data_IF_407767076938
#
_entry.id   IF_407767076938
#
_cell.length_a   1.000
_cell.length_b   1.000
_cell.length_c   1.000
_cell.angle_alpha   90.00
_cell.angle_beta   90.00
_cell.angle_gamma   90.00
#
_symmetry.space_group_name_H-M   'P 1'
#
loop_
_entity.id
_entity.type
_entity.pdbx_description
1 polymer ?
#
# COMPACT_ATOMS: atom_id res chain seq x y z
N UNK A 1 12.08 14.56 -21.46
CA UNK A 1 12.08 13.42 -20.25
C UNK A 1 12.99 13.46 -19.10
N UNK A 2 14.20 13.67 -19.86
CA UNK A 2 15.37 13.60 -18.81
C UNK A 2 15.05 15.34 -17.74
N UNK A 3 14.92 16.57 -18.10
CA UNK A 3 14.65 17.13 -17.18
C UNK A 3 13.27 17.02 -16.35
N UNK A 4 12.50 16.52 -16.75
CA UNK A 4 11.05 16.37 -16.01
C UNK A 4 10.90 15.34 -15.04
N UNK A 5 12.24 14.37 -15.26
CA UNK A 5 12.63 13.71 -14.58
C UNK A 5 13.03 14.05 -13.25
N UNK A 6 14.49 15.45 -13.62
CA UNK A 6 15.27 15.50 -12.85
C UNK A 6 14.60 16.96 -11.77
N UNK A 7 13.50 17.30 -12.37
CA UNK A 7 12.72 17.97 -11.63
C UNK A 7 11.67 17.37 -10.85
N UNK A 8 11.58 15.94 -11.23
CA UNK A 8 10.45 14.75 -10.22
C UNK A 8 11.30 14.62 -8.90
N UNK A 9 12.62 14.31 -9.05
CA UNK A 9 13.94 13.97 -8.18
C UNK A 9 14.48 15.00 -7.64
N UNK A 10 14.01 15.97 -7.79
CA UNK A 10 14.30 17.01 -6.61
C UNK A 10 14.00 16.54 -5.26
N UNK A 11 14.67 16.80 -4.60
CA UNK A 11 14.47 16.06 -3.02
C UNK A 11 13.55 16.93 -2.15
N UNK A 12 13.28 17.92 -2.31
CA UNK A 12 11.97 18.38 -2.08
C UNK A 12 10.72 17.96 -2.55
N UNK A 13 10.45 17.77 -3.99
CA UNK A 13 9.30 17.76 -4.35
C UNK A 13 8.83 15.67 -4.19
N UNK A 14 10.30 15.01 -3.73
CA UNK A 14 9.96 13.34 -3.12
C UNK A 14 9.94 13.46 -1.96
N UNK A 15 10.04 14.53 -1.05
CA UNK A 15 9.78 14.47 0.51
C UNK A 15 8.34 14.67 0.33
N UNK A 16 7.59 15.91 -0.32
CA UNK A 16 6.70 16.32 -0.18
C UNK A 16 5.32 15.45 -1.02
N UNK A 17 5.56 15.06 -2.09
CA UNK A 17 5.00 12.90 -2.38
C UNK A 17 4.73 12.07 -1.36
N UNK A 18 6.41 11.85 -1.06
CA UNK A 18 5.93 10.58 0.23
C UNK A 18 5.28 10.87 1.42
N UNK A 19 4.96 12.12 2.21
CA UNK A 19 4.56 12.71 2.83
C UNK A 19 3.34 12.44 2.00
N UNK A 20 3.16 12.79 1.15
CA UNK A 20 1.31 12.82 0.75
C UNK A 20 1.12 11.70 0.90
N UNK A 21 1.81 10.76 0.40
CA UNK A 21 1.59 9.14 0.31
C UNK A 21 0.91 8.56 1.64
N UNK A 22 2.31 8.67 2.50
CA UNK A 22 2.29 7.96 3.73
C UNK A 22 0.97 8.74 4.59
N UNK A 23 0.62 9.69 4.72
CA UNK A 23 -0.93 10.63 4.61
C UNK A 23 -2.26 9.40 4.12
N UNK A 24 -1.59 9.33 2.91
CA UNK A 24 -2.99 8.59 2.00
C UNK A 24 -3.15 7.39 2.64
N UNK A 25 -1.97 6.67 2.65
CA UNK A 25 -1.95 5.30 3.24
C UNK A 25 -3.04 5.02 4.63
N UNK A 26 -1.99 6.38 5.08
CA UNK A 26 -2.71 5.87 6.72
C UNK A 26 -4.17 5.99 6.73
N UNK A 27 -5.16 6.63 5.67
CA UNK A 27 -6.48 6.76 5.44
C UNK A 27 -7.10 5.71 4.57
N UNK A 28 -6.19 4.88 4.25
CA UNK A 28 -6.67 3.65 4.07
C UNK A 28 -6.79 3.99 2.37
N UNK A 29 -6.19 4.91 1.68
CA UNK A 29 -6.14 4.95 0.29
C UNK A 29 -4.83 4.46 -0.38
N UNK A 30 -4.88 4.36 -1.70
CA UNK A 30 -3.76 4.31 -2.53
C UNK A 30 -3.61 5.36 -3.82
N UNK A 31 -2.51 6.25 -3.38
CA UNK A 31 -2.38 7.12 -4.23
C UNK A 31 -1.38 6.41 -5.96
N UNK A 32 -1.93 6.04 -6.48
CA UNK A 32 -1.45 5.26 -7.55
C UNK A 32 -0.71 6.08 -8.65
N UNK A 33 -1.59 7.09 -8.06
CA UNK A 33 -0.13 7.95 -9.35
C UNK A 33 0.90 9.07 -8.39
N UNK A 34 1.43 8.37 -7.09
CA UNK A 34 2.73 8.72 -6.16
C UNK A 34 3.55 7.53 -6.22
N UNK A 35 2.92 6.48 -6.48
CA UNK A 35 3.51 5.09 -6.18
C UNK A 35 2.67 3.77 -6.72
N UNK A 36 3.14 3.79 -8.25
CA UNK A 36 2.43 2.56 -9.00
C UNK A 36 2.84 1.64 -8.29
N UNK A 37 2.33 1.01 -7.32
CA UNK A 37 1.91 -0.73 -7.33
C UNK A 37 1.43 -0.97 -8.41
N UNK A 38 2.88 -1.44 -9.29
CA UNK A 38 2.62 -1.91 -10.93
C UNK A 38 1.45 -1.75 -11.51
N UNK A 39 1.02 -0.64 -12.34
CA UNK A 39 -0.51 -1.20 -12.39
C UNK A 39 -0.35 -2.04 -14.32
N UNK A 40 -0.95 -3.43 -13.09
CA UNK A 40 -0.63 -5.28 -13.73
C UNK A 40 -1.08 -4.45 -15.47
N UNK A 41 -0.37 -4.97 -16.53
CA UNK A 41 -0.64 -4.94 -17.92
C UNK A 41 -1.53 -5.69 -18.45
N UNK A 42 -1.63 -6.51 -17.34
CA UNK A 42 -3.07 -7.38 -17.68
C UNK A 42 -4.66 -7.12 -17.01
N UNK A 43 -5.38 -7.36 -17.74
CA UNK A 43 -6.26 -7.36 -17.19
C UNK A 43 -6.70 -8.02 -15.92
N UNK A 44 -7.78 -7.54 -15.07
CA UNK A 44 -7.99 -8.29 -13.50
C UNK A 44 -8.78 -9.10 -14.49
N UNK A 45 -8.56 -10.55 -13.86
CA UNK A 45 -9.26 -12.02 -14.22
C UNK A 45 -9.63 -12.17 -13.43
N UNK A 46 -10.80 -12.51 -13.77
CA UNK A 46 -12.14 -13.25 -12.84
C UNK A 46 -12.69 -14.79 -14.02
N UNK A 47 -13.10 -15.51 -12.84
CA UNK A 47 -14.06 -16.69 -13.74
C UNK A 47 -15.10 -16.98 -13.59
N UNK A 48 -16.10 -17.51 -14.07
CA UNK A 48 -17.52 -18.17 -13.33
C UNK A 48 -17.65 -19.20 -13.21
N UNK A 49 -17.82 -19.86 -12.35
CA UNK A 49 -18.05 -21.18 -11.74
C UNK A 49 -19.45 -21.03 -11.11
N UNK A 50 -20.53 -22.57 -11.59
CA UNK A 50 -21.35 -22.78 -11.06
C UNK A 50 -22.48 -21.63 -11.23
N UNK A 51 -22.61 -20.88 -11.58
CA UNK A 51 -23.15 -19.21 -12.14
C UNK A 51 -22.76 -17.93 -11.18
N UNK A 52 -21.87 -18.40 -9.93
CA UNK A 52 -21.66 -17.29 -8.96
C UNK A 52 -19.93 -16.84 -9.79
N UNK A 53 -19.13 -15.90 -9.81
CA UNK A 53 -18.47 -14.93 -10.27
C UNK A 53 -17.31 -15.49 -9.38
N UNK A 54 -16.23 -15.41 -9.86
CA UNK A 54 -15.04 -15.33 -8.72
C UNK A 54 -13.45 -14.78 -8.67
N UNK A 55 -12.78 -14.63 -8.30
CA UNK A 55 -11.67 -13.87 -8.27
C UNK A 55 -10.61 -15.60 -8.48
N UNK A 56 -9.59 -14.82 -9.94
CA UNK A 56 -9.25 -15.50 -10.01
C UNK A 56 -7.81 -15.73 -9.27
N UNK A 57 -6.94 -16.83 -8.75
CA UNK A 57 -5.92 -16.73 -8.03
C UNK A 57 -4.71 -15.88 -8.89
N UNK A 58 -4.82 -16.35 -10.27
CA UNK A 58 -3.92 -15.58 -10.90
C UNK A 58 -3.59 -14.00 -11.24
N UNK A 59 -4.64 -13.20 -10.70
CA UNK A 59 -4.41 -11.90 -10.27
C UNK A 59 -3.24 -11.67 -9.33
N UNK A 60 -3.12 -12.65 -8.43
CA UNK A 60 -2.02 -12.50 -7.08
C UNK A 60 -0.62 -12.54 -8.07
N UNK A 61 -0.31 -12.68 -8.90
CA UNK A 61 1.19 -12.92 -9.29
C UNK A 61 1.15 -11.57 -10.70
N UNK A 62 0.09 -10.57 -10.73
CA UNK A 62 0.09 -9.32 -11.07
C UNK A 62 0.78 -8.15 -9.89
N UNK A 63 0.95 -8.96 -9.38
CA UNK A 63 1.89 -7.87 -7.79
C UNK A 63 2.56 -8.30 -7.42
N UNK A 64 3.55 -9.67 -7.87
CA UNK A 64 4.55 -10.31 -7.61
C UNK A 64 6.09 -9.48 -7.29
N UNK A 65 5.90 -9.19 -8.72
CA UNK A 65 7.43 -8.40 -8.68
C UNK A 65 7.50 -7.11 -7.87
N UNK A 66 6.21 -6.22 -7.84
CA UNK A 66 6.12 -5.32 -6.90
C UNK A 66 6.11 -5.32 -5.49
N UNK A 67 5.84 -6.59 -5.03
CA UNK A 67 5.98 -7.21 -3.63
C UNK A 67 7.26 -7.27 -3.10
N UNK A 68 7.84 -8.00 -4.24
CA UNK A 68 9.28 -8.60 -4.20
C UNK A 68 9.74 -7.62 -3.94
N UNK A 69 9.95 -6.23 -4.79
CA UNK A 69 10.93 -5.46 -4.57
C UNK A 69 10.58 -4.27 -2.67
N UNK A 70 9.61 -4.55 -2.73
CA UNK A 70 9.09 -3.62 -1.42
C UNK A 70 9.17 -4.44 0.01
N UNK A 71 9.30 -6.27 -0.36
CA UNK A 71 9.60 -6.98 0.75
C UNK A 71 11.33 -7.20 0.49
N UNK A 72 12.26 -6.89 0.08
CA UNK A 72 13.56 -6.84 -0.02
C UNK A 72 14.24 -5.91 0.54
N UNK A 73 13.81 -4.50 0.82
CA UNK A 73 14.00 -3.52 1.47
C UNK A 73 14.00 -4.32 3.16
N UNK A 74 15.40 -3.64 3.62
CA UNK A 74 15.57 -3.97 4.81
C UNK A 74 15.46 -2.90 5.78
N UNK A 75 14.57 -3.61 6.57
CA UNK A 75 13.74 -2.93 7.70
C UNK A 75 14.70 -2.02 8.85
N UNK A 76 15.74 -2.46 9.10
CA UNK A 76 16.57 -1.61 9.86
C UNK A 76 17.27 -0.32 9.19
N UNK A 77 17.28 -0.50 7.62
CA UNK A 77 17.75 1.14 7.01
C UNK A 77 16.96 1.75 6.73
N UNK A 78 15.81 1.29 6.37
CA UNK A 78 14.50 2.01 6.55
C UNK A 78 14.35 2.74 7.49
N UNK A 79 14.49 2.00 8.84
CA UNK A 79 13.98 2.89 9.72
C UNK A 79 15.35 4.19 9.96
N UNK A 80 16.54 3.16 9.97
CA UNK A 80 17.30 4.30 10.07
C UNK A 80 17.66 5.45 9.27
N UNK A 81 17.02 5.22 7.97
CA UNK A 81 16.42 6.50 6.78
C UNK A 81 15.64 7.18 7.21
N UNK A 82 14.41 6.67 7.81
CA UNK A 82 13.47 7.54 8.28
C UNK A 82 13.73 8.55 9.28
N UNK A 83 14.73 8.15 10.20
CA UNK A 83 15.08 8.71 11.60
C UNK A 83 16.26 9.94 11.25
N UNK A 84 17.01 9.79 10.20
CA UNK A 84 17.97 10.58 9.77
C UNK A 84 17.20 12.13 8.87
N UNK A 85 16.27 11.28 7.65
CA UNK A 85 15.40 12.20 7.18
C UNK A 85 14.14 13.25 7.86
N UNK A 86 13.80 12.77 9.29
CA UNK A 86 12.86 12.85 10.34
C UNK A 86 12.28 14.56 10.13
N UNK A 87 13.64 15.86 10.30
CA UNK A 87 13.61 16.75 10.31
C UNK A 87 12.82 17.59 8.87
N UNK A 88 13.33 16.85 7.73
CA UNK A 88 12.91 16.71 6.54
C UNK A 88 11.54 16.55 5.98
N UNK A 89 10.67 15.12 6.88
CA UNK A 89 9.92 15.03 6.66
C UNK A 89 8.64 15.42 7.17
N UNK A 90 9.14 16.22 8.79
CA UNK A 90 8.24 17.27 9.56
C UNK A 90 8.11 18.36 8.82
N UNK A 91 9.11 18.78 8.05
CA UNK A 91 8.71 20.24 7.33
C UNK A 91 7.81 19.91 6.29
N UNK A 92 8.37 18.74 5.23
CA UNK A 92 6.96 18.34 4.58
C UNK A 92 6.00 18.30 4.84
N UNK A 93 5.83 17.50 6.16
CA UNK A 93 4.24 17.18 6.96
C UNK A 93 3.60 18.69 7.54
N UNK A 94 4.38 19.28 7.69
CA UNK A 94 3.91 20.55 8.22
C UNK A 94 2.78 21.53 7.06
N UNK A 95 3.32 21.50 5.71
CA UNK A 95 2.78 22.02 5.20
C UNK A 95 1.59 21.11 4.63
N UNK A 96 0.92 20.06 5.07
CA UNK A 96 -0.16 19.43 5.12
C UNK A 96 -0.51 19.88 6.28
N UNK A 97 -0.70 20.62 7.47
CA UNK A 97 -0.90 21.16 8.31
C UNK A 97 -0.98 20.08 9.88
N UNK A 98 0.51 19.45 9.81
CA UNK A 98 0.88 18.46 10.43
C UNK A 98 1.67 19.11 11.52
N UNK A 99 1.63 18.50 13.01
CA UNK A 99 2.36 18.30 14.03
C UNK A 99 3.19 17.17 13.74
N UNK A 100 4.67 17.33 14.03
CA UNK A 100 5.46 16.33 14.60
C UNK A 100 4.69 15.11 14.96
N UNK A 101 4.04 15.39 16.20
CA UNK A 101 3.35 14.23 16.70
C UNK A 101 2.44 13.58 15.61
N UNK A 102 1.44 14.09 14.94
CA UNK A 102 0.57 13.70 13.93
C UNK A 102 1.23 13.26 13.12
N UNK A 103 2.40 13.65 12.59
CA UNK A 103 3.56 12.86 11.50
C UNK A 103 3.66 11.65 11.90
N UNK A 104 4.29 11.56 13.24
CA UNK A 104 4.63 10.03 13.62
C UNK A 104 3.64 9.25 13.63
N UNK A 105 2.43 9.36 14.05
CA UNK A 105 1.11 8.85 14.16
C UNK A 105 0.06 8.45 12.77
N UNK A 106 0.94 9.15 11.73
CA UNK A 106 0.24 9.00 9.88
C UNK A 106 1.91 7.94 9.65
N UNK A 107 2.92 7.88 10.24
CA UNK A 107 3.27 6.62 9.82
C UNK A 107 2.89 5.37 10.37
N UNK A 108 2.58 5.67 12.15
CA UNK A 108 2.31 4.47 12.30
C UNK A 108 0.72 4.03 11.85
N UNK A 109 -0.33 4.76 11.69
CA UNK A 109 -1.70 4.35 11.11
C UNK A 109 -0.81 3.32 9.68
N UNK A 110 -0.02 4.75 8.93
CA UNK A 110 -0.09 3.50 7.86
C UNK A 110 0.26 2.10 7.77
N UNK A 111 1.39 1.96 8.63
CA UNK A 111 1.53 0.39 8.86
C UNK A 111 0.01 -0.40 9.38
N UNK A 112 -0.60 0.06 10.36
CA UNK A 112 -1.64 -0.46 10.78
C UNK A 112 -2.80 -0.91 10.20
N UNK A 113 -2.68 0.27 8.64
CA UNK A 113 -3.80 -0.04 7.32
C UNK A 113 -3.40 -1.57 7.03
N UNK A 114 -2.32 -2.02 6.54
CA UNK A 114 -1.26 -2.95 6.12
C UNK A 114 -1.86 -4.35 7.15
N UNK A 115 -1.35 -4.09 8.53
CA UNK A 115 -1.53 -4.71 9.75
C UNK A 115 -3.00 -5.72 9.85
N UNK A 116 -3.73 -4.39 9.58
CA UNK A 116 -5.70 -4.90 10.04
C UNK A 116 -5.88 -5.24 8.47
N UNK A 117 -5.36 -5.59 7.84
CA UNK A 117 -5.49 -6.79 6.33
C UNK A 117 -6.40 -7.78 6.54
N UNK A 118 -7.24 -8.04 6.08
CA UNK A 118 -7.65 -9.76 6.45
C UNK A 118 -7.38 -10.10 5.45
N UNK A 119 -6.63 -11.86 5.78
CA UNK A 119 -5.04 -12.70 4.94
C UNK A 119 -6.28 -13.62 4.93
N UNK A 120 -6.82 -13.88 3.42
CA UNK A 120 -8.01 -14.79 2.73
C UNK A 120 -7.16 -15.37 2.41
N UNK A 121 -7.38 -17.07 2.35
CA UNK A 121 -6.98 -18.37 1.47
C UNK A 121 -8.07 -18.91 0.68
N UNK A 122 -9.22 -18.70 1.02
CA UNK A 122 -10.39 -19.50 -0.07
C UNK A 122 -10.68 -18.70 -0.93
N UNK A 123 -11.73 -18.93 -1.75
CA UNK A 123 -11.98 -18.60 -2.83
C UNK A 123 -12.61 -17.16 -2.93
N UNK A 124 -12.57 -16.33 -3.73
CA UNK A 124 -13.08 -14.85 -2.60
C UNK A 124 -14.28 -14.56 -4.46
N UNK A 125 -15.89 -14.59 -3.68
CA UNK A 125 -16.48 -14.36 -4.76
C UNK A 125 -16.47 -12.71 -5.19
N UNK A 126 -16.83 -12.59 -6.13
CA UNK A 126 -16.99 -11.61 -6.70
C UNK A 126 -18.21 -11.08 -7.41
N UNK A 127 -18.98 -9.71 -7.00
CA UNK A 127 -20.15 -9.31 -8.16
C UNK A 127 -19.24 -8.74 -9.00
N UNK A 128 -20.53 -7.58 -10.16
CA UNK A 128 -20.59 -7.27 -11.20
C UNK A 128 -21.41 -6.18 -11.23
N UNK A 129 -20.74 -4.61 -10.89
CA UNK A 129 -21.71 -3.65 -11.11
C UNK A 129 -20.85 -2.58 -11.66
N UNK A 130 -21.83 -2.88 -13.39
CA UNK A 130 -21.20 -1.91 -14.59
C UNK A 130 -19.90 -3.07 -14.79
N UNK A 131 -19.24 -2.19 -15.21
CA UNK A 131 -17.57 -2.65 -15.80
C UNK A 131 -17.03 -2.86 -14.49
N UNK A 132 -17.13 -2.38 -12.98
CA UNK A 132 -16.50 -2.81 -12.08
C UNK A 132 -16.69 -4.30 -11.23
N UNK A 133 -15.64 -4.87 -10.72
CA UNK A 133 -15.75 -6.16 -10.17
C UNK A 133 -15.76 -5.55 -8.51
N UNK A 134 -16.76 -6.26 -7.39
CA UNK A 134 -17.18 -5.87 -6.41
C UNK A 134 -17.13 -7.24 -5.59
N UNK A 135 -16.25 -6.90 -4.28
CA UNK A 135 -16.20 -7.97 -3.82
C UNK A 135 -17.65 -8.64 -3.49
N UNK A 136 -18.17 -9.64 -3.53
CA UNK A 136 -19.47 -10.21 -3.24
C UNK A 136 -19.72 -10.22 -1.19
N UNK A 137 -18.86 -10.34 -0.47
CA UNK A 137 -18.82 -10.13 0.89
C UNK A 137 -18.72 -8.84 1.23
N UNK A 138 -19.73 -8.40 2.25
CA UNK A 138 -20.09 -6.70 2.15
C UNK A 138 -19.15 -6.72 3.49
N UNK A 139 -18.11 -7.38 4.17
CA UNK A 139 -17.36 -6.83 4.88
C UNK A 139 -15.95 -6.92 4.03
N UNK A 140 -15.40 -7.52 3.27
CA UNK A 140 -14.19 -7.36 2.63
C UNK A 140 -14.19 -6.19 1.22
N UNK A 141 -15.92 -6.04 0.57
CA UNK A 141 -15.81 -5.00 0.28
C UNK A 141 -16.02 -3.41 1.10
N UNK A 142 -16.60 -3.25 1.99
CA UNK A 142 -16.28 -2.65 3.16
C UNK A 142 -15.01 -1.85 3.63
N UNK A 143 -13.66 -3.01 3.65
CA UNK A 143 -12.17 -2.41 3.53
C UNK A 143 -12.02 -1.64 2.48
N UNK A 144 -10.89 -0.81 3.77
CA UNK A 144 -10.10 0.49 2.40
C UNK A 144 -9.67 0.09 1.16
N UNK A 145 -9.49 1.34 0.58
CA UNK A 145 -9.14 0.98 -1.04
C UNK A 145 -7.33 -0.14 -0.92
N UNK A 146 -6.43 0.56 0.48
CA UNK A 146 -5.60 -0.45 0.31
C UNK A 146 -5.51 -1.76 0.72
N UNK A 147 -6.15 -1.78 1.84
CA UNK A 147 -7.29 -2.93 2.12
C UNK A 147 -6.99 -4.04 0.71
N UNK A 148 -7.96 -3.67 0.05
CA UNK A 148 -8.61 -3.91 -1.14
C UNK A 148 -7.47 -4.63 -2.18
N UNK A 149 -6.96 -3.76 -2.16
CA UNK A 149 -5.07 -3.72 -3.28
C UNK A 149 -4.62 -5.36 -2.53
N UNK A 150 -4.18 -5.17 -1.18
CA UNK A 150 -3.50 -6.34 -0.13
C UNK A 150 -4.47 -7.76 -0.53
N UNK A 151 -5.61 -7.99 -0.81
CA UNK A 151 -6.48 -9.11 -1.05
C UNK A 151 -6.59 -9.14 -2.24
N UNK A 152 -6.12 -8.61 -3.49
CA UNK A 152 -5.97 -8.39 -5.12
C UNK A 152 -4.47 -9.20 -5.29
N UNK A 153 -3.56 -8.90 -4.41
CA UNK A 153 -2.65 -9.57 -4.26
C UNK A 153 -2.45 -10.81 -3.58
N UNK A 154 -3.37 -11.29 -2.93
CA UNK A 154 -3.61 -12.79 -2.89
C UNK A 154 -2.78 -12.71 -1.16
N UNK A 155 -3.23 -13.79 -0.42
CA UNK A 155 -2.94 -13.84 0.45
C UNK A 155 -1.16 -13.84 0.97
N UNK A 156 -0.21 -14.63 0.67
CA UNK A 156 0.86 -14.98 0.35
C UNK A 156 1.50 -13.42 0.46
N UNK A 157 1.55 -12.69 -0.39
CA UNK A 157 1.60 -11.50 -0.90
C UNK A 157 1.67 -10.27 0.54
N UNK A 158 0.22 -10.70 0.42
CA UNK A 158 -0.14 -9.67 1.85
C UNK A 158 0.18 -10.50 3.31
N UNK A 159 0.83 -11.41 3.66
CA UNK A 159 1.32 -11.96 4.68
C UNK A 159 2.89 -11.29 4.48
N UNK A 160 3.94 -11.41 3.79
CA UNK A 160 4.91 -10.61 3.20
C UNK A 160 4.74 -9.29 3.96
N UNK A 161 4.09 -8.72 2.72
CA UNK A 161 4.05 -6.90 3.05
C UNK A 161 3.82 -7.16 4.32
N UNK A 162 2.84 -7.69 5.34
CA UNK A 162 2.63 -7.68 7.12
C UNK A 162 3.92 -7.71 7.88
N UNK A 163 4.43 -8.82 7.37
CA UNK A 163 5.58 -9.23 7.92
C UNK A 163 6.44 -8.10 7.56
N UNK A 164 7.01 -7.20 6.68
CA UNK A 164 7.55 -6.09 6.74
C UNK A 164 6.81 -4.71 7.69
N UNK A 165 5.88 -5.07 7.48
CA UNK A 165 5.22 -3.67 8.03
C UNK A 165 5.02 -3.99 9.75
N UNK A 166 5.15 -5.74 10.07
CA UNK A 166 5.41 -5.23 11.80
C UNK A 166 6.84 -4.80 12.08
N UNK A 167 7.90 -5.68 11.14
CA UNK A 167 9.32 -5.39 11.54
C UNK A 167 9.13 -3.30 11.51
N UNK A 168 8.87 -3.17 11.08
CA UNK A 168 8.78 -1.44 10.48
C UNK A 168 8.40 -0.96 11.98
N UNK A 169 6.97 -1.49 12.27
CA UNK A 169 6.47 -0.98 13.30
C UNK A 169 7.26 -0.99 14.70
N UNK A 170 7.55 -2.18 14.99
CA UNK A 170 8.59 -2.65 16.16
C UNK A 170 9.40 -1.80 16.22
N UNK A 171 10.41 -1.58 15.11
CA UNK A 171 11.55 -1.01 14.82
C UNK A 171 11.35 0.56 15.07
N UNK A 172 10.23 1.30 14.81
CA UNK A 172 10.14 2.87 14.91
C UNK A 172 9.56 2.79 16.63
N UNK A 173 9.36 1.70 17.17
CA UNK A 173 8.72 2.38 19.07
C UNK A 173 9.84 1.77 19.66
N UNK A 174 11.08 1.23 19.20
CA UNK A 174 11.95 0.76 20.71
C UNK A 174 13.36 1.74 20.10
N UNK A 175 13.32 3.09 19.10
CA UNK A 175 13.99 3.90 19.64
C UNK A 175 13.10 5.41 19.53
#
# INVERSE_FOLDING_TARGET
MRQQLDLWLASSDLLRRSSAYIDGLARGQLLSNIFPLTAPSDRFISHTSNGSLWMNAGNYDRYNATVDLITALDAEQLVALFHRARPLLVAAFSELGYTQRQMDGAVLAALEQILATPVIVEPIELTRESVAFRYADSRLEGLSRLQKQLLRSGPDNTQRLQSLARDLRQRLLEQ
#
